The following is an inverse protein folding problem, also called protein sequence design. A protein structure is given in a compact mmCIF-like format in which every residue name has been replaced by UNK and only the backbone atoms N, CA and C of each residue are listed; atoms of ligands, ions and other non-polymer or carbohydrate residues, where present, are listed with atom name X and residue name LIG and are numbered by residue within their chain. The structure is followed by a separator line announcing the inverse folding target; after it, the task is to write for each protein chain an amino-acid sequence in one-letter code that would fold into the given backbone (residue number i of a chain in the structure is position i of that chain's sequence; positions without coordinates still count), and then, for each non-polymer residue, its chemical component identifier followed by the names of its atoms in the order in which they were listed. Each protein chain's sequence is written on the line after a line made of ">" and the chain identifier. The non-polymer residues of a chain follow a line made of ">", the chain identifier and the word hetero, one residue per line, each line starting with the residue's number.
data_IF_408080063001
#
_entry.id   IF_408080063001
#
_cell.length_a   1.000
_cell.length_b   1.000
_cell.length_c   1.000
_cell.angle_alpha   90.00
_cell.angle_beta   90.00
_cell.angle_gamma   90.00
#
_symmetry.space_group_name_H-M   'P 1'
#
loop_
_entity.id
_entity.type
_entity.pdbx_description
1 polymer ?
#
# COMPACT_ATOMS: atom_id res chain seq x y z
N UNK A 1 -22.11 3.43 -8.68
CA UNK A 1 -23.50 3.71 -9.23
C UNK A 1 -23.93 3.38 -7.42
N UNK A 2 -24.01 1.82 -6.77
CA UNK A 2 -24.71 1.46 -5.57
C UNK A 2 -24.31 2.31 -4.10
N UNK A 3 -23.12 3.03 -4.04
CA UNK A 3 -23.48 4.00 -2.96
C UNK A 3 -24.30 5.51 -3.03
N UNK A 4 -24.73 5.94 -4.34
CA UNK A 4 -25.22 6.71 -5.01
C UNK A 4 -26.80 6.47 -4.41
N UNK A 5 -27.12 5.46 -4.52
CA UNK A 5 -28.70 5.01 -4.61
C UNK A 5 -28.84 4.51 -3.23
N UNK A 6 -27.87 3.89 -2.06
CA UNK A 6 -27.95 3.95 -0.90
C UNK A 6 -28.26 5.12 0.01
N UNK A 7 -27.35 6.38 -0.64
CA UNK A 7 -27.54 7.69 -0.28
C UNK A 7 -28.70 8.52 -0.52
N UNK A 8 -29.54 8.11 -1.78
CA UNK A 8 -30.54 8.43 -1.88
C UNK A 8 -31.65 8.49 -1.53
N UNK A 9 -31.72 6.47 -1.22
CA UNK A 9 -32.70 5.91 -0.23
C UNK A 9 -32.86 6.51 0.98
N UNK A 10 -31.24 6.60 1.60
CA UNK A 10 -31.55 7.03 2.58
C UNK A 10 -32.12 8.48 3.45
N UNK A 11 -31.52 9.16 2.61
CA UNK A 11 -32.43 10.89 2.21
C UNK A 11 -33.61 10.82 2.20
N UNK A 12 -34.57 9.86 1.35
CA UNK A 12 -35.62 10.03 1.24
C UNK A 12 -36.76 8.89 2.19
N UNK A 13 -36.22 8.44 2.81
CA UNK A 13 -36.55 7.80 4.03
C UNK A 13 -36.37 8.52 5.22
N UNK A 14 -35.17 9.80 5.58
CA UNK A 14 -35.02 10.33 6.71
C UNK A 14 -36.12 11.55 6.01
N UNK A 15 -36.20 12.05 5.73
CA UNK A 15 -36.84 12.97 4.95
C UNK A 15 -38.75 12.93 5.13
N UNK A 16 -39.17 11.32 4.59
CA UNK A 16 -40.62 10.96 5.05
C UNK A 16 -40.53 10.58 6.40
N UNK A 17 -39.73 9.98 7.40
CA UNK A 17 -39.75 10.10 9.19
C UNK A 17 -40.00 11.61 8.95
N UNK A 18 -39.17 12.70 8.95
CA UNK A 18 -39.13 14.23 9.33
C UNK A 18 -41.10 14.32 9.41
N UNK A 19 -41.05 14.18 8.09
CA UNK A 19 -42.30 14.60 7.73
C UNK A 19 -43.90 13.91 8.69
N UNK A 20 -43.40 12.77 8.99
CA UNK A 20 -44.41 12.25 9.71
C UNK A 20 -44.16 12.59 11.26
N UNK A 21 -43.13 12.63 11.79
CA UNK A 21 -42.30 13.63 13.44
C UNK A 21 -43.07 15.07 13.26
N UNK A 22 -43.27 15.69 12.12
CA UNK A 22 -43.74 17.16 12.16
C UNK A 22 -45.36 16.65 11.94
N UNK A 23 -45.87 16.22 11.33
CA UNK A 23 -47.41 15.45 11.55
C UNK A 23 -47.79 14.74 12.94
N UNK A 24 -46.65 14.36 13.59
CA UNK A 24 -47.12 13.95 14.86
C UNK A 24 -46.75 15.00 16.17
N UNK A 25 -46.53 16.31 15.27
CA UNK A 25 -46.16 16.52 16.47
C UNK A 25 -44.73 16.71 17.09
N UNK A 26 -44.33 15.81 17.33
CA UNK A 26 -42.70 15.32 18.13
C UNK A 26 -41.96 16.28 18.19
N UNK A 27 -41.61 17.08 17.02
CA UNK A 27 -41.09 18.53 16.77
C UNK A 27 -41.27 19.60 17.86
N UNK A 28 -42.72 19.37 18.50
CA UNK A 28 -42.76 20.92 19.19
C UNK A 28 -42.64 20.42 20.60
N UNK A 29 -42.74 19.08 21.08
CA UNK A 29 -42.80 18.82 22.16
C UNK A 29 -41.04 18.53 22.59
N UNK A 30 -40.36 18.76 21.36
CA UNK A 30 -39.02 18.34 21.36
C UNK A 30 -38.47 19.67 21.66
N UNK A 31 -38.68 20.84 20.74
CA UNK A 31 -38.36 21.86 20.85
C UNK A 31 -39.11 22.94 21.78
N UNK A 32 -39.57 22.61 23.50
CA UNK A 32 -40.13 23.32 23.88
C UNK A 32 -38.80 22.32 25.32
N UNK A 33 -38.55 21.51 25.02
CA UNK A 33 -37.67 21.08 26.07
C UNK A 33 -36.06 21.93 26.14
N UNK A 34 -35.42 21.97 27.35
CA UNK A 34 -34.07 22.31 27.16
C UNK A 34 -33.38 21.45 26.63
N UNK A 35 -32.16 21.71 25.47
CA UNK A 35 -31.05 20.89 25.32
C UNK A 35 -30.50 19.52 26.29
N UNK A 36 -30.40 20.51 27.40
CA UNK A 36 -30.02 19.20 28.45
C UNK A 36 -30.85 17.93 28.78
N UNK A 37 -32.20 18.45 28.94
CA UNK A 37 -33.10 17.64 29.50
C UNK A 37 -33.64 16.70 28.21
N UNK A 38 -33.08 17.26 26.86
CA UNK A 38 -33.18 16.34 25.78
C UNK A 38 -32.42 15.12 25.45
N UNK A 39 -31.38 15.50 25.80
CA UNK A 39 -30.10 14.88 25.97
C UNK A 39 -30.19 13.70 26.95
N UNK A 40 -30.15 14.15 28.44
CA UNK A 40 -30.54 13.25 29.45
C UNK A 40 -31.54 12.53 29.20
N UNK A 41 -32.86 12.96 28.64
CA UNK A 41 -33.89 11.53 28.41
C UNK A 41 -33.76 10.57 27.58
N UNK A 42 -33.13 11.21 26.07
CA UNK A 42 -32.28 10.05 25.47
C UNK A 42 -30.91 9.39 25.94
N UNK A 43 -30.43 9.69 26.79
CA UNK A 43 -29.28 8.83 27.75
C UNK A 43 -29.93 7.57 29.00
N UNK A 44 -31.08 8.30 29.32
CA UNK A 44 -31.39 7.48 30.53
C UNK A 44 -32.43 6.52 29.49
N UNK A 45 -32.71 6.72 28.13
CA UNK A 45 -33.65 5.98 27.47
C UNK A 45 -32.52 4.54 27.22
N UNK A 46 -32.64 3.64 27.89
CA UNK A 46 -32.09 2.22 27.99
C UNK A 46 -31.81 1.31 26.45
N UNK A 47 -32.74 1.71 25.48
CA UNK A 47 -32.59 1.21 23.85
C UNK A 47 -31.26 2.35 23.76
N UNK A 48 -31.90 3.51 23.73
CA UNK A 48 -31.00 4.61 22.82
C UNK A 48 -29.55 4.56 23.50
N UNK A 49 -29.43 4.52 24.84
CA UNK A 49 -28.10 4.18 25.25
C UNK A 49 -27.46 2.44 25.08
N UNK A 50 -28.16 1.89 24.91
CA UNK A 50 -28.04 0.43 24.63
C UNK A 50 -26.84 0.44 23.18
N UNK A 51 -28.42 0.82 21.93
CA UNK A 51 -27.55 0.75 20.74
C UNK A 51 -26.42 1.77 20.56
N UNK A 52 -26.24 2.90 21.40
CA UNK A 52 -25.14 3.62 20.84
C UNK A 52 -23.52 3.17 21.83
N UNK A 53 -23.79 2.69 23.18
CA UNK A 53 -22.89 1.84 24.03
C UNK A 53 -22.45 0.50 22.69
N UNK A 54 -23.38 0.25 22.39
CA UNK A 54 -23.42 -1.51 21.04
C UNK A 54 -22.31 -0.68 19.97
N UNK A 55 -22.46 0.58 19.35
CA UNK A 55 -21.79 1.08 18.32
C UNK A 55 -20.45 1.68 18.84
N UNK A 56 -20.14 2.01 20.03
CA UNK A 56 -18.74 2.94 20.23
C UNK A 56 -18.11 1.42 20.71
N UNK A 57 -18.58 0.22 21.28
CA UNK A 57 -17.82 -0.88 21.44
C UNK A 57 -17.55 -1.27 20.40
N UNK A 58 -18.14 -1.33 18.92
CA UNK A 58 -17.71 -2.16 17.74
C UNK A 58 -16.84 -1.46 16.85
N UNK A 59 -17.25 0.18 17.34
CA UNK A 59 -15.67 0.79 16.74
C UNK A 59 -14.45 0.97 17.67
N UNK A 60 -14.84 0.95 18.76
CA UNK A 60 -13.68 0.64 19.78
C UNK A 60 -12.48 -0.71 19.43
N UNK A 61 -13.33 -1.65 19.60
CA UNK A 61 -12.71 -2.97 19.48
C UNK A 61 -12.32 -3.29 18.04
N UNK A 62 -13.09 -2.89 16.83
CA UNK A 62 -12.19 -2.48 15.47
C UNK A 62 -10.72 -1.64 15.79
N UNK A 63 -11.01 -0.65 15.95
CA UNK A 63 -9.72 0.64 15.95
C UNK A 63 -8.43 -0.26 16.96
N UNK A 64 -9.18 -1.39 17.96
CA UNK A 64 -7.94 -1.70 18.71
C UNK A 64 -7.31 -3.32 17.47
N UNK A 65 -8.62 -3.46 17.08
CA UNK A 65 -7.85 -5.35 16.43
C UNK A 65 -7.28 -4.62 15.31
N UNK A 66 -7.44 -3.09 14.60
CA UNK A 66 -6.62 -2.65 13.61
C UNK A 66 -5.03 -2.41 14.11
N UNK A 67 -4.80 -1.89 15.32
CA UNK A 67 -3.77 -0.96 15.71
C UNK A 67 -2.54 -2.72 16.28
N UNK A 68 -3.58 -3.48 16.92
CA UNK A 68 -3.11 -4.64 17.28
C UNK A 68 -2.20 -5.49 16.23
N UNK A 69 -2.95 -5.89 15.26
CA UNK A 69 -2.86 -6.62 13.73
C UNK A 69 -1.75 -5.90 13.24
N UNK A 70 -1.96 -4.37 13.16
CA UNK A 70 -0.14 -3.65 12.83
C UNK A 70 0.72 -3.86 13.71
N UNK A 71 0.36 -3.89 14.21
CA UNK A 71 1.50 -4.24 15.84
C UNK A 71 2.18 -5.45 15.68
N UNK A 72 1.55 -6.61 15.51
CA UNK A 72 1.84 -7.68 14.99
C UNK A 72 2.48 -8.06 14.31
N UNK A 73 2.22 -7.50 12.76
CA UNK A 73 3.06 -7.59 11.46
C UNK A 73 4.46 -6.93 11.63
N UNK A 74 3.98 -6.03 12.58
CA UNK A 74 5.43 -5.62 12.05
C UNK A 74 6.92 -5.97 13.40
N UNK A 75 6.17 -6.64 13.84
CA UNK A 75 6.73 -7.37 15.12
C UNK A 75 7.59 -8.63 14.58
N UNK A 76 6.86 -9.37 13.47
CA UNK A 76 7.15 -10.23 12.60
C UNK A 76 8.72 -9.84 11.83
N UNK A 77 9.96 -10.84 11.91
CA UNK A 77 10.99 -10.58 11.21
C UNK A 77 10.76 -10.69 9.57
N UNK A 78 9.74 -11.73 9.58
CA UNK A 78 9.46 -12.21 7.90
C UNK A 78 8.95 -11.32 7.31
N UNK A 79 8.04 -10.33 7.85
CA UNK A 79 7.50 -9.72 7.38
C UNK A 79 8.07 -8.48 6.81
N UNK A 80 8.47 -7.80 7.81
CA UNK A 80 9.53 -6.80 7.72
C UNK A 80 10.66 -6.91 6.42
N UNK A 81 11.14 -8.18 6.49
CA UNK A 81 12.00 -8.25 5.35
C UNK A 81 11.92 -8.07 3.49
N UNK A 82 10.41 -9.04 4.07
CA UNK A 82 9.23 -8.90 2.70
C UNK A 82 9.01 -7.50 2.43
N UNK A 83 8.84 -6.90 3.15
CA UNK A 83 8.24 -4.69 3.00
C UNK A 83 9.60 -4.42 2.86
N UNK A 84 10.69 -4.70 2.96
CA UNK A 84 12.26 -3.73 2.70
C UNK A 84 12.45 -4.15 1.46
N UNK A 85 12.10 -5.56 1.11
CA UNK A 85 12.38 -5.70 -0.49
C UNK A 85 11.43 -4.88 -1.22
N UNK A 86 10.24 -5.24 -1.02
CA UNK A 86 9.01 -4.20 -1.74
C UNK A 86 9.33 -3.27 -1.84
N UNK A 87 9.69 -2.44 -0.63
CA UNK A 87 9.89 -0.74 -0.96
C UNK A 87 11.17 -0.51 -2.01
N UNK A 88 12.20 -1.27 -1.59
CA UNK A 88 13.35 -1.26 -2.58
C UNK A 88 12.95 -1.02 -4.16
N UNK A 89 12.12 -2.08 -4.12
CA UNK A 89 11.53 -2.32 -5.69
C UNK A 89 10.75 -1.16 -6.07
N UNK A 90 9.63 -0.65 -4.84
CA UNK A 90 8.84 0.63 -5.36
C UNK A 90 10.08 1.90 -5.70
N UNK A 91 11.31 2.01 -5.02
CA UNK A 91 12.09 3.24 -4.90
C UNK A 91 13.05 3.13 -6.43
N UNK A 92 12.98 1.78 -6.90
CA UNK A 92 13.90 1.58 -8.15
C UNK A 92 12.78 1.76 -9.01
N UNK A 93 11.44 1.29 -9.29
CA UNK A 93 10.16 1.66 -10.09
C UNK A 93 10.25 3.27 -10.24
N UNK A 94 9.93 3.71 -9.05
CA UNK A 94 9.72 5.12 -8.93
C UNK A 94 11.01 6.54 -9.73
N UNK A 95 12.02 5.73 -9.50
CA UNK A 95 13.11 6.08 -10.14
C UNK A 95 13.40 6.05 -11.50
N UNK A 96 12.94 4.99 -12.22
CA UNK A 96 13.45 4.77 -13.68
C UNK A 96 12.11 4.98 -14.69
N UNK A 97 10.71 5.35 -13.84
CA UNK A 97 9.49 5.35 -14.45
C UNK A 97 9.33 6.50 -15.00
N UNK A 98 9.56 7.77 -14.31
CA UNK A 98 9.82 8.73 -15.81
C UNK A 98 10.30 8.97 -16.92
N UNK A 99 11.87 7.96 -16.55
CA UNK A 99 12.50 8.10 -17.60
C UNK A 99 12.21 6.90 -19.13
N UNK A 100 10.59 6.38 -18.58
CA UNK A 100 10.54 5.33 -19.81
C UNK A 100 9.73 6.16 -21.13
N UNK A 101 10.40 5.33 -22.53
CA UNK A 101 9.76 6.22 -23.41
C UNK A 101 8.42 6.55 -23.53
N UNK A 102 7.79 7.26 -23.92
CA UNK A 102 6.27 7.42 -24.38
C UNK A 102 5.93 7.17 -25.77
N UNK A 103 5.40 6.50 -25.80
CA UNK A 103 4.38 5.98 -27.05
C UNK A 103 3.86 6.95 -27.85
N UNK A 104 4.95 7.28 -28.76
CA UNK A 104 4.25 8.24 -30.10
C UNK A 104 2.89 7.29 -30.82
N UNK A 105 1.73 8.64 -31.03
CA UNK A 105 0.34 7.54 -31.54
C UNK A 105 0.44 6.70 -32.68
N UNK A 106 0.22 5.70 -32.38
CA UNK A 106 0.40 4.57 -33.55
C UNK A 106 -0.61 4.38 -34.66
N UNK A 107 -1.04 4.88 -35.16
CA UNK A 107 -2.64 4.42 -36.08
C UNK A 107 -1.55 4.90 -37.55
N UNK A 108 -1.69 3.05 -37.76
CA UNK A 108 -1.23 2.78 -38.89
C UNK A 108 0.22 2.93 -39.36
N UNK A 109 1.09 3.42 -38.83
CA UNK A 109 2.75 3.54 -39.34
C UNK A 109 3.46 2.21 -38.64
N UNK A 110 3.54 1.20 -39.59
CA UNK A 110 5.09 0.40 -38.85
C UNK A 110 6.26 0.86 -38.80
N UNK A 111 6.90 2.15 -39.35
CA UNK A 111 7.84 2.51 -39.28
C UNK A 111 7.83 2.95 -37.58
N UNK A 112 7.18 3.54 -37.27
CA UNK A 112 6.62 4.04 -36.08
C UNK A 112 6.63 2.91 -35.33
N UNK A 113 5.91 2.12 -35.07
CA UNK A 113 6.05 0.90 -33.97
C UNK A 113 7.14 0.23 -34.26
N UNK A 114 8.11 0.48 -35.25
CA UNK A 114 9.78 0.00 -34.77
C UNK A 114 10.28 0.66 -34.05
N UNK A 115 10.17 2.24 -34.44
CA UNK A 115 11.03 2.99 -33.66
C UNK A 115 10.40 3.02 -31.84
N UNK A 116 9.30 3.15 -31.50
CA UNK A 116 8.86 2.89 -30.24
C UNK A 116 9.41 1.49 -29.55
N UNK A 117 8.96 0.58 -30.50
CA UNK A 117 9.91 -1.08 -29.79
C UNK A 117 10.59 -1.10 -29.81
N UNK A 118 11.53 -0.24 -30.49
CA UNK A 118 13.28 -0.12 -30.47
C UNK A 118 13.60 0.42 -28.86
N UNK A 119 13.09 1.54 -29.07
CA UNK A 119 13.13 2.69 -27.97
C UNK A 119 13.53 2.05 -26.53
N UNK A 120 12.04 1.08 -26.00
CA UNK A 120 12.08 0.54 -25.35
C UNK A 120 13.03 -0.66 -24.91
N UNK A 121 13.47 -1.34 -26.34
CA UNK A 121 14.40 -2.43 -26.29
C UNK A 121 15.42 -1.92 -25.47
N UNK A 122 15.83 -0.90 -25.92
CA UNK A 122 17.17 -0.09 -25.75
C UNK A 122 17.47 0.84 -24.13
N UNK A 123 15.81 0.73 -23.78
CA UNK A 123 15.93 1.17 -22.54
C UNK A 123 16.26 0.10 -21.57
N UNK A 124 15.19 -0.63 -22.09
CA UNK A 124 15.58 -2.14 -20.88
C UNK A 124 16.70 -2.61 -20.83
N UNK A 125 17.14 -2.76 -22.05
CA UNK A 125 18.84 -3.34 -21.91
C UNK A 125 19.76 -2.11 -21.16
N UNK A 126 19.64 -0.77 -21.14
CA UNK A 126 20.59 -0.35 -20.08
C UNK A 126 19.99 0.01 -19.01
N UNK A 127 18.73 -0.22 -18.59
CA UNK A 127 18.69 -0.42 -17.27
C UNK A 127 18.65 -1.75 -16.53
N UNK A 128 18.87 -2.92 -17.10
CA UNK A 128 17.93 -4.30 -17.25
C UNK A 128 18.01 -5.04 -15.60
N UNK A 129 19.87 -4.82 -15.27
CA UNK A 129 19.89 -4.93 -14.18
C UNK A 129 18.74 -4.11 -12.93
N UNK A 130 18.76 -3.13 -12.75
CA UNK A 130 17.47 -2.78 -12.57
C UNK A 130 16.09 -2.91 -12.35
N UNK A 131 15.70 -3.29 -13.60
CA UNK A 131 14.40 -3.54 -13.84
C UNK A 131 14.57 -5.19 -13.65
N UNK A 132 15.54 -5.61 -13.37
CA UNK A 132 15.39 -7.49 -13.09
C UNK A 132 14.99 -7.29 -11.64
N UNK A 133 16.01 -6.38 -10.41
CA UNK A 133 15.98 -6.17 -9.08
C UNK A 133 14.56 -5.76 -8.92
N UNK A 134 14.28 -5.07 -9.28
CA UNK A 134 12.70 -4.31 -8.89
C UNK A 134 11.55 -5.13 -9.22
N UNK A 135 11.40 -6.08 -10.54
CA UNK A 135 11.05 -7.07 -10.73
C UNK A 135 10.89 -8.28 -9.91
N UNK A 136 11.76 -8.90 -9.23
CA UNK A 136 12.45 -9.54 -7.91
C UNK A 136 11.40 -9.49 -6.65
N UNK A 137 11.91 -7.82 -6.28
CA UNK A 137 11.19 -7.03 -5.19
C UNK A 137 10.15 -7.35 -5.18
N UNK A 138 8.99 -7.07 -6.31
CA UNK A 138 8.14 -6.30 -6.33
C UNK A 138 6.76 -8.00 -6.85
N UNK A 139 7.59 -8.44 -7.09
CA UNK A 139 6.71 -10.40 -7.48
C UNK A 139 7.57 -11.12 -6.88
N UNK A 140 8.42 -11.38 -5.97
CA UNK A 140 9.02 -12.67 -4.94
C UNK A 140 8.11 -13.77 -4.47
N UNK A 141 8.31 -14.75 -4.69
CA UNK A 141 7.02 -15.50 -4.08
C UNK A 141 7.25 -15.34 -2.11
N UNK A 142 8.00 -14.90 -1.89
CA UNK A 142 8.27 -14.19 -0.44
C UNK A 142 7.04 -13.43 0.04
N UNK A 143 6.64 -12.65 -0.95
CA UNK A 143 5.56 -11.45 -0.98
C UNK A 143 4.22 -12.10 -0.67
N UNK A 144 4.08 -13.33 -0.92
CA UNK A 144 2.55 -14.31 -0.90
C UNK A 144 2.82 -14.65 0.99
N UNK A 145 4.10 -14.73 1.89
CA UNK A 145 4.12 -14.61 3.05
C UNK A 145 3.58 -13.61 3.91
N UNK A 146 3.56 -12.30 3.42
CA UNK A 146 2.98 -11.27 3.95
C UNK A 146 1.83 -10.47 3.80
N UNK A 147 1.16 -10.93 2.12
CA UNK A 147 -0.11 -10.99 2.13
C UNK A 147 -0.91 -11.94 2.73
N UNK A 148 -0.49 -13.06 3.10
CA UNK A 148 -1.34 -14.74 3.79
C UNK A 148 -1.34 -13.67 5.06
N UNK A 149 -0.30 -13.57 5.61
CA UNK A 149 -0.13 -12.71 7.42
C UNK A 149 -0.86 -11.71 7.29
N UNK A 150 -1.44 -10.41 6.79
CA UNK A 150 -1.87 -9.63 6.37
C UNK A 150 -3.19 -10.58 6.84
N UNK A 151 -3.71 -11.20 5.37
CA UNK A 151 -5.08 -12.21 5.20
C UNK A 151 -5.53 -12.46 6.81
N UNK A 152 -4.48 -13.25 7.54
CA UNK A 152 -4.66 -13.68 9.20
C UNK A 152 -4.80 -13.17 10.30
N UNK A 153 -3.96 -11.92 9.86
CA UNK A 153 -3.70 -10.56 11.21
C UNK A 153 -5.18 -9.95 11.17
N UNK A 154 -5.39 -9.39 10.40
CA UNK A 154 -6.51 -8.65 9.97
C UNK A 154 -8.03 -9.09 9.78
N UNK A 155 -9.21 -9.11 10.15
CA UNK A 155 -10.04 -9.44 10.25
C UNK A 155 -10.51 -8.56 8.73
N UNK A 156 -10.33 -9.18 7.58
CA UNK A 156 -9.71 -8.46 6.50
C UNK A 156 -11.13 -8.24 6.04
N UNK A 157 -12.32 -9.45 6.01
CA UNK A 157 -14.03 -9.63 5.47
C UNK A 157 -14.54 -8.37 6.16
N UNK A 158 -14.45 -8.03 7.37
CA UNK A 158 -14.85 -6.51 7.67
C UNK A 158 -13.71 -5.55 7.83
N UNK A 159 -12.78 -5.34 6.99
CA UNK A 159 -12.22 -4.32 6.18
C UNK A 159 -12.04 -4.43 4.97
N UNK A 160 -12.94 -3.84 4.34
CA UNK A 160 -13.53 -3.45 3.08
C UNK A 160 -12.37 -2.73 2.03
N UNK A 161 -11.71 -1.67 2.93
CA UNK A 161 -10.34 -1.13 2.53
C UNK A 161 -9.52 -1.46 2.06
N UNK A 162 -8.61 -2.55 3.19
CA UNK A 162 -7.54 -3.21 3.37
C UNK A 162 -7.50 -4.64 2.31
N UNK A 163 -9.00 -5.32 2.28
CA UNK A 163 -9.26 -6.40 1.00
C UNK A 163 -9.40 -5.34 -0.50
N UNK A 164 -9.79 -4.50 -0.79
CA UNK A 164 -9.69 -3.99 -1.58
C UNK A 164 -8.24 -3.50 -2.04
N UNK A 165 -7.28 -3.19 -1.56
CA UNK A 165 -5.80 -3.03 -1.55
C UNK A 165 -5.33 -4.26 -2.16
N UNK A 166 -5.21 -5.05 -1.24
CA UNK A 166 -4.94 -6.83 -1.18
C UNK A 166 -5.28 -7.33 -2.76
N UNK A 167 -6.74 -7.11 -2.76
CA UNK A 167 -7.15 -7.57 -4.35
C UNK A 167 -6.43 -6.85 -5.47
N UNK A 168 -6.22 -5.66 -5.62
CA UNK A 168 -5.18 -4.81 -6.65
C UNK A 168 -4.10 -5.75 -6.73
N UNK A 169 -3.35 -6.11 -5.19
CA UNK A 169 -1.74 -6.23 -5.33
C UNK A 169 -1.91 -8.17 -5.84
N UNK A 170 -2.65 -8.44 -5.87
CA UNK A 170 -2.92 -10.13 -5.71
C UNK A 170 -3.55 -10.08 -7.01
N UNK A 171 -4.02 -9.41 -7.59
CA UNK A 171 -4.45 -9.13 -9.19
C UNK A 171 -3.69 -8.95 -10.44
N UNK A 172 -2.70 -8.29 -9.88
CA UNK A 172 -1.36 -7.99 -10.56
C UNK A 172 -0.64 -8.16 -10.51
N UNK A 173 0.27 -9.32 -9.22
CA UNK A 173 1.27 -9.93 -9.00
C UNK A 173 1.12 -11.27 -10.46
N UNK A 174 0.37 -12.12 -10.49
CA UNK A 174 0.77 -12.24 -11.99
C UNK A 174 1.34 -12.22 -12.68
N UNK A 175 1.05 -10.84 -13.57
CA UNK A 175 1.62 -10.09 -14.75
C UNK A 175 2.88 -10.01 -14.64
N UNK A 176 3.70 -9.78 -13.19
CA UNK A 176 5.49 -9.57 -13.42
C UNK A 176 6.03 -10.67 -12.84
N UNK A 177 5.29 -11.66 -12.42
CA UNK A 177 6.15 -12.76 -12.04
C UNK A 177 5.98 -13.93 -13.24
N UNK A 178 4.94 -14.31 -14.34
CA UNK A 178 4.98 -15.12 -14.85
C UNK A 178 4.80 -14.37 -16.73
N UNK A 179 4.93 -12.88 -16.53
CA UNK A 179 5.16 -12.47 -17.94
C UNK A 179 6.76 -12.09 -18.18
N UNK A 180 7.12 -11.60 -16.81
CA UNK A 180 8.90 -11.10 -17.14
C UNK A 180 9.57 -12.62 -17.54
N UNK A 181 9.85 -13.63 -17.20
CA UNK A 181 10.48 -14.40 -17.44
C UNK A 181 10.82 -14.50 -18.94
N UNK A 182 9.22 -14.24 -19.62
CA UNK A 182 9.03 -13.89 -21.13
C UNK A 182 10.10 -13.38 -21.89
N UNK A 183 9.91 -12.10 -21.16
CA UNK A 183 10.64 -10.91 -21.58
C UNK A 183 12.21 -11.07 -22.00
N UNK A 184 12.25 -11.76 -20.78
CA UNK A 184 14.28 -11.94 -20.57
C UNK A 184 14.44 -13.25 -21.73
N UNK A 185 13.32 -14.08 -22.08
CA UNK A 185 13.56 -15.11 -23.18
C UNK A 185 13.51 -14.28 -24.43
N UNK A 186 12.79 -13.10 -24.82
CA UNK A 186 12.77 -12.51 -25.92
C UNK A 186 13.74 -11.92 -26.26
N UNK A 187 14.47 -11.11 -25.07
CA UNK A 187 16.06 -10.41 -24.86
C UNK A 187 17.37 -11.41 -25.28
N UNK A 188 16.88 -12.37 -24.62
CA UNK A 188 18.15 -13.24 -25.04
C UNK A 188 17.98 -14.13 -26.75
N UNK A 189 17.01 -14.56 -27.08
CA UNK A 189 16.24 -14.55 -28.46
C UNK A 189 16.93 -13.78 -29.46
N UNK A 190 16.90 -12.13 -29.07
CA UNK A 190 16.85 -11.10 -29.94
C UNK A 190 18.54 -10.98 -30.34
N UNK A 191 19.08 -11.10 -28.82
CA UNK A 191 20.59 -10.91 -28.62
C UNK A 191 21.17 -11.84 -29.59
N UNK A 192 20.44 -12.91 -29.75
CA UNK A 192 21.37 -14.20 -30.68
C UNK A 192 21.03 -14.24 -32.18
N UNK A 193 19.54 -13.75 -32.67
CA UNK A 193 18.96 -13.69 -33.78
C UNK A 193 19.23 -12.22 -34.51
N UNK A 194 19.14 -11.10 -33.93
CA UNK A 194 19.01 -9.62 -34.30
C UNK A 194 17.73 -9.68 -35.08
N UNK A 195 16.41 -10.54 -34.69
CA UNK A 195 15.78 -10.60 -35.64
C UNK A 195 14.51 -9.04 -35.23
N UNK A 196 14.36 -8.81 -36.25
CA UNK A 196 13.01 -7.43 -36.02
C UNK A 196 11.79 -8.15 -36.10
N UNK A 197 11.30 -9.48 -36.01
CA UNK A 197 9.83 -9.48 -35.58
C UNK A 197 10.04 -9.61 -33.79
N UNK A 198 10.88 -10.49 -33.58
CA UNK A 198 11.92 -10.49 -31.86
C UNK A 198 11.59 -9.04 -31.33
N UNK A 199 12.21 -8.19 -32.03
CA UNK A 199 12.37 -7.00 -31.50
C UNK A 199 10.96 -6.12 -31.21
N UNK A 200 10.29 -6.26 -31.85
CA UNK A 200 8.57 -5.68 -32.19
C UNK A 200 7.95 -6.07 -30.78
N UNK A 201 7.95 -7.72 -31.20
CA UNK A 201 7.22 -8.59 -30.13
C UNK A 201 7.66 -8.41 -28.15
N UNK A 202 9.24 -8.00 -28.32
CA UNK A 202 9.70 -7.58 -26.98
C UNK A 202 9.47 -6.43 -27.00
N UNK A 203 9.44 -5.21 -27.42
CA UNK A 203 8.91 -4.00 -27.15
C UNK A 203 7.55 -3.81 -27.18
N UNK A 204 6.77 -4.69 -27.62
CA UNK A 204 5.21 -4.50 -27.08
C UNK A 204 4.94 -5.03 -25.62
N UNK A 205 5.83 -5.94 -25.00
CA UNK A 205 5.60 -6.74 -24.32
C UNK A 205 6.46 -5.94 -22.73
N UNK A 206 7.48 -5.25 -23.07
CA UNK A 206 7.89 -4.32 -22.51
C UNK A 206 7.30 -2.74 -22.30
N UNK A 207 6.36 -2.27 -23.12
CA UNK A 207 5.40 -1.73 -23.03
C UNK A 207 4.16 -1.64 -21.55
N UNK A 208 3.69 -2.73 -22.11
CA UNK A 208 2.73 -3.57 -20.86
C UNK A 208 3.28 -3.74 -19.75
N UNK A 209 4.60 -4.55 -19.87
CA UNK A 209 4.60 -4.78 -18.47
C UNK A 209 5.82 -3.20 -17.68
N UNK A 210 6.19 -1.98 -18.23
CA UNK A 210 6.40 -1.14 -17.43
C UNK A 210 5.19 -0.68 -16.63
N UNK A 211 4.02 -0.41 -17.52
CA UNK A 211 2.26 -0.16 -17.35
C UNK A 211 2.21 -0.99 -16.02
N UNK A 212 1.96 -2.28 -15.51
CA UNK A 212 2.10 -3.10 -14.94
C UNK A 212 3.47 -3.39 -13.60
N UNK A 213 4.24 -2.79 -14.01
CA UNK A 213 5.10 -2.64 -13.12
C UNK A 213 5.00 -1.13 -12.13
N UNK A 214 4.54 -0.09 -12.67
CA UNK A 214 4.35 0.81 -12.06
C UNK A 214 2.99 0.74 -11.10
N UNK A 215 1.84 0.36 -11.70
CA UNK A 215 0.46 -0.06 -10.86
C UNK A 215 0.66 -0.73 -9.97
N UNK A 216 1.85 -2.02 -10.05
CA UNK A 216 2.28 -2.86 -8.61
C UNK A 216 3.08 -2.32 -7.75
N UNK A 217 3.93 -1.37 -8.14
CA UNK A 217 4.71 -0.06 -7.43
C UNK A 217 3.31 0.65 -6.59
N UNK A 218 2.68 0.94 -7.10
CA UNK A 218 1.39 1.93 -6.62
C UNK A 218 0.61 1.13 -5.40
N UNK A 219 0.55 -0.07 -5.69
CA UNK A 219 -0.59 -0.90 -5.03
C UNK A 219 -0.25 -1.52 -3.55
N UNK A 220 1.17 -1.72 -3.69
CA UNK A 220 2.22 -1.96 -2.65
C UNK A 220 2.63 -0.91 -2.15
N UNK A 221 2.89 0.24 -2.79
CA UNK A 221 3.08 1.88 -1.37
C UNK A 221 1.83 1.80 -0.92
N UNK A 222 0.44 1.69 -1.54
CA UNK A 222 -0.84 1.96 -0.91
C UNK A 222 -1.09 1.21 0.30
N UNK A 223 -0.63 -0.52 -0.03
CA UNK A 223 -0.57 -1.51 1.23
C UNK A 223 0.22 -0.69 2.26
N UNK A 224 1.51 -0.72 1.93
CA UNK A 224 2.53 0.15 2.98
C UNK A 224 2.38 1.26 3.76
N UNK A 225 1.59 2.18 3.27
CA UNK A 225 1.08 3.59 3.84
C UNK A 225 -0.16 3.08 4.65
N UNK A 226 -0.99 2.17 4.19
CA UNK A 226 -2.15 1.66 4.53
C UNK A 226 -1.43 0.77 6.43
N UNK A 227 -0.61 -0.23 6.41
CA UNK A 227 -0.11 -0.79 7.19
C UNK A 227 0.95 0.49 8.01
N UNK A 228 1.36 1.72 7.83
CA UNK A 228 1.88 2.62 8.64
C UNK A 228 3.09 2.08 8.48
N UNK A 229 3.76 1.63 7.38
CA UNK A 229 5.26 0.92 7.55
C UNK A 229 6.03 2.24 7.23
N UNK A 230 7.04 2.67 8.05
CA UNK A 230 7.92 3.62 7.44
C UNK A 230 9.42 3.45 6.84
N UNK A 231 9.60 3.43 5.83
CA UNK A 231 10.51 2.43 5.48
C UNK A 231 12.36 3.48 5.21
N UNK A 232 11.73 4.58 6.05
CA UNK A 232 12.93 5.37 6.13
C UNK A 232 13.32 4.59 7.43
N UNK A 233 12.56 4.44 8.63
CA UNK A 233 13.56 4.02 9.63
C UNK A 233 14.13 2.89 9.42
N UNK A 234 13.91 1.47 8.63
CA UNK A 234 14.85 0.60 8.53
C UNK A 234 15.63 1.02 8.19
N UNK A 235 15.62 1.82 6.72
CA UNK A 235 16.96 2.24 5.77
C UNK A 235 17.82 3.46 7.24
N UNK A 236 17.45 4.36 8.06
CA UNK A 236 18.30 4.76 8.70
C UNK A 236 18.82 4.10 9.92
N UNK A 237 18.10 2.93 10.24
CA UNK A 237 18.70 1.78 11.12
C UNK A 237 19.47 1.28 11.10
N UNK A 238 19.18 0.56 9.68
CA UNK A 238 20.70 -0.31 9.12
C UNK A 238 21.94 0.66 9.17
N UNK A 239 21.75 1.73 8.58
CA UNK A 239 22.81 2.47 8.35
C UNK A 239 23.27 3.00 9.40
N UNK A 240 22.74 3.67 10.98
CA UNK A 240 22.65 3.86 12.12
C UNK A 240 23.28 2.71 12.58
N UNK A 241 22.96 1.53 12.47
CA UNK A 241 23.22 0.39 13.17
C UNK A 241 25.01 -0.14 12.74
N UNK A 242 25.01 -0.49 11.33
CA UNK A 242 26.20 -0.47 10.51
C UNK A 242 27.40 0.35 11.00
N UNK A 243 27.11 1.68 10.78
CA UNK A 243 28.00 2.96 11.24
C UNK A 243 28.69 2.44 12.44
N UNK A 244 27.50 2.41 13.45
CA UNK A 244 28.55 2.20 14.98
C UNK A 244 28.74 0.55 15.50
N UNK A 245 27.59 -0.49 14.86
CA UNK A 245 27.83 -1.66 15.59
C UNK A 245 28.91 -2.52 14.68
N UNK A 246 28.38 -1.91 13.29
CA UNK A 246 28.56 -3.52 12.11
C UNK A 246 28.13 -4.40 12.51
N UNK A 247 26.66 -4.65 11.75
CA UNK A 247 26.11 -5.97 12.53
C UNK A 247 26.78 -7.21 12.04
N UNK A 248 27.86 -7.56 11.04
CA UNK A 248 28.47 -8.90 10.88
C UNK A 248 29.75 -9.41 12.43
N UNK A 249 29.73 -7.88 12.96
CA UNK A 249 30.65 -8.41 13.93
C UNK A 249 29.84 -8.03 15.50
N UNK A 250 28.86 -7.23 15.59
CA UNK A 250 27.70 -7.74 16.95
C UNK A 250 26.87 -8.86 16.86
N UNK A 251 26.77 -9.34 15.75
CA UNK A 251 26.11 -10.69 15.78
C UNK A 251 27.06 -11.92 16.88
N UNK A 252 28.30 -11.86 16.64
CA UNK A 252 28.72 -12.88 17.79
C UNK A 252 28.67 -11.89 18.95
N UNK A 253 28.50 -11.01 19.22
CA UNK A 253 27.94 -10.50 21.19
C UNK A 253 26.58 -11.43 21.58
N UNK A 254 26.85 -11.39 22.75
CA UNK A 254 26.11 -11.68 23.44
C UNK A 254 24.54 -11.58 23.46
N UNK A 255 23.32 -11.68 23.92
CA UNK A 255 21.64 -11.66 23.43
C UNK A 255 21.54 -9.87 24.08
N UNK A 256 22.14 -9.95 25.14
CA UNK A 256 21.80 -8.62 26.21
C UNK A 256 22.45 -7.30 25.69
N UNK A 257 23.63 -8.01 25.03
CA UNK A 257 24.35 -6.70 24.28
C UNK A 257 23.92 -6.12 23.39
N UNK A 258 23.45 -7.25 22.23
CA UNK A 258 22.85 -6.88 21.36
C UNK A 258 21.38 -6.41 21.44
N UNK A 259 20.32 -6.98 21.82
CA UNK A 259 19.26 -6.20 22.72
C UNK A 259 19.27 -4.43 23.04
N UNK A 260 20.17 -4.13 24.44
CA UNK A 260 21.12 -2.71 23.85
C UNK A 260 21.25 -1.80 23.18
N UNK A 261 22.27 -2.40 22.27
CA UNK A 261 22.81 -2.03 20.60
C UNK A 261 21.07 -1.72 20.00
N UNK A 262 20.23 -2.90 19.58
CA UNK A 262 18.81 -2.02 18.95
C UNK A 262 18.19 -0.95 19.99
N UNK A 263 17.95 -1.24 21.21
CA UNK A 263 17.35 -0.13 21.87
C UNK A 263 18.07 1.00 21.86
N UNK A 264 19.19 1.10 21.74
CA UNK A 264 20.26 2.68 21.78
C UNK A 264 19.77 2.90 20.39
N UNK A 265 20.02 2.25 18.65
CA UNK A 265 19.86 2.72 17.71
C UNK A 265 18.50 2.98 17.33
N UNK A 266 17.39 2.45 17.57
CA UNK A 266 15.76 2.33 17.56
C UNK A 266 15.79 4.38 18.38
N UNK A 267 16.16 4.51 19.15
CA UNK A 267 16.35 5.35 20.31
C UNK A 267 16.37 6.87 19.10
N UNK A 268 17.91 7.06 18.57
CA UNK A 268 18.70 7.32 17.84
C UNK A 268 17.79 7.96 16.50
N UNK A 269 17.48 6.54 15.77
CA UNK A 269 16.85 6.70 14.48
C UNK A 269 15.33 7.77 14.58
N UNK A 270 15.00 7.15 15.99
CA UNK A 270 13.38 7.79 15.69
C UNK A 270 13.35 9.55 16.15
N UNK A 271 14.54 9.89 17.09
CA UNK A 271 14.77 11.15 17.13
C UNK A 271 15.18 12.21 15.87
N UNK A 272 16.39 11.33 15.04
CA UNK A 272 16.12 11.85 13.73
C UNK A 272 15.07 11.66 12.75
N UNK A 273 14.12 11.00 12.90
CA UNK A 273 13.06 10.88 11.84
C UNK A 273 11.91 11.97 12.13
N UNK A 274 12.01 12.12 13.55
CA UNK A 274 11.21 13.42 14.30
C UNK A 274 11.63 14.83 14.10
N UNK A 275 12.95 14.88 14.34
CA UNK A 275 13.66 16.18 14.06
C UNK A 275 13.48 16.64 12.52
N UNK A 276 13.60 15.30 11.57
CA UNK A 276 13.56 16.15 10.24
C UNK A 276 12.05 16.21 9.46
N UNK A 277 11.07 15.68 10.61
CA UNK A 277 9.38 15.76 10.41
C UNK A 277 9.39 17.45 10.92
N UNK A 278 9.51 17.77 12.17
CA UNK A 278 9.86 19.31 12.88
C UNK A 278 10.15 19.89 11.53
N UNK A 279 11.46 19.97 10.89
CA UNK A 279 12.28 20.56 10.12
C UNK A 279 11.76 21.00 8.98
N UNK A 280 10.77 19.89 8.45
CA UNK A 280 10.00 20.17 7.11
C UNK A 280 8.60 20.04 7.51
N UNK A 281 8.06 19.88 8.10
CA UNK A 281 6.78 20.75 8.91
C UNK A 281 6.60 22.57 8.22
N UNK A 282 7.21 22.47 8.93
CA UNK A 282 6.93 24.62 8.23
C UNK A 282 7.57 24.70 6.65
N UNK A 283 7.92 23.99 6.21
CA UNK A 283 8.04 23.96 4.51
C UNK A 283 6.99 23.85 4.07
N UNK A 284 6.48 23.58 4.31
CA UNK A 284 4.76 22.66 3.22
C UNK A 284 3.82 23.84 3.55
#
# INVERSE_FOLDING_TARGET
>A
MYRKVMLSLTLLSLILLSLIAWKVGVFKEIADLPFSTLVSNMVRNTYFSGMACSIISVVVIYKWQVWYSKRKLKQDFRCNECIQDIYSGIEIVSNYASSIPEKENEDCDTELRKKNAQEYVDFYQKNKGYIHYANLALSYEGNNLLIESIQSCFFINLNFKLLEILNNVKNRLPNLRNKYPEIEELENKYKETADEEIMLRLGEKLALYFVDAKFMADYWKELLDYLGYDPTFVKLFVETYNTRYKIKDDVKSSMSVRNSHMIEVKRAVRRAILRDKFSNFWKK
#
